data_IF_078366619181
#
_entry.id   IF_078366619181
#
_cell.length_a   1.000
_cell.length_b   1.000
_cell.length_c   1.000
_cell.angle_alpha   90.00
_cell.angle_beta   90.00
_cell.angle_gamma   90.00
#
_symmetry.space_group_name_H-M   'P 1'
#
loop_
_entity.id
_entity.type
_entity.pdbx_description
1 polymer ?
#
# COMPACT_ATOMS: atom_id res chain seq x y z
N UNK A 1 -17.74 -11.05 -27.36
CA UNK A 1 -19.12 -10.64 -27.01
C UNK A 1 -20.03 -11.58 -26.57
N UNK A 2 -20.36 -10.91 -25.18
CA UNK A 2 -21.27 -11.71 -24.47
C UNK A 2 -22.79 -11.57 -25.17
N UNK A 3 -23.89 -12.83 -25.81
CA UNK A 3 -24.34 -12.29 -26.40
C UNK A 3 -26.07 -11.77 -26.25
N UNK A 4 -26.93 -11.82 -27.25
CA UNK A 4 -27.87 -10.31 -27.28
C UNK A 4 -28.66 -10.75 -26.20
N UNK A 5 -29.05 -12.09 -25.07
CA UNK A 5 -29.58 -12.93 -24.44
C UNK A 5 -29.20 -12.26 -23.26
N UNK A 6 -27.69 -12.55 -22.96
CA UNK A 6 -27.37 -11.73 -22.02
C UNK A 6 -27.39 -10.36 -21.47
N UNK A 7 -26.65 -9.69 -22.66
CA UNK A 7 -27.37 -8.30 -22.99
C UNK A 7 -28.51 -7.96 -21.95
N UNK A 8 -29.86 -8.32 -22.26
CA UNK A 8 -31.25 -8.34 -21.76
C UNK A 8 -31.22 -8.73 -20.39
N UNK A 9 -30.49 -9.57 -19.92
CA UNK A 9 -30.43 -9.96 -18.57
C UNK A 9 -29.97 -9.04 -18.19
N UNK A 10 -29.01 -8.46 -18.58
CA UNK A 10 -27.89 -7.50 -17.83
C UNK A 10 -28.32 -6.25 -17.60
N UNK A 11 -29.73 -5.84 -18.54
CA UNK A 11 -30.53 -4.13 -18.51
C UNK A 11 -31.55 -4.97 -17.40
N UNK A 12 -31.70 -5.82 -16.78
CA UNK A 12 -32.79 -6.37 -15.70
C UNK A 12 -31.78 -6.01 -14.05
N UNK A 13 -30.68 -6.04 -13.99
CA UNK A 13 -30.03 -5.76 -13.36
C UNK A 13 -30.41 -4.49 -12.37
N UNK A 14 -30.80 -4.29 -11.13
CA UNK A 14 -30.88 -2.61 -10.64
C UNK A 14 -29.23 -2.28 -10.14
N UNK A 15 -29.68 -1.14 -10.60
CA UNK A 15 -28.33 -0.26 -10.67
C UNK A 15 -28.85 0.49 -9.55
N UNK A 16 -29.90 0.98 -8.54
CA UNK A 16 -29.94 2.22 -7.75
C UNK A 16 -29.13 2.42 -6.80
N UNK A 17 -28.17 3.05 -6.37
CA UNK A 17 -27.60 3.27 -5.50
C UNK A 17 -27.37 2.39 -4.52
N UNK A 18 -28.56 2.39 -3.46
CA UNK A 18 -28.62 1.19 -2.31
C UNK A 18 -28.34 0.06 -2.59
N UNK A 19 -28.92 -0.86 -4.18
CA UNK A 19 -28.52 -2.25 -4.23
C UNK A 19 -27.11 -2.16 -4.74
N UNK A 20 -26.30 -1.40 -5.56
CA UNK A 20 -24.88 -1.49 -5.61
C UNK A 20 -24.26 -1.49 -4.40
N UNK A 21 -24.46 -0.71 -3.62
CA UNK A 21 -23.76 0.02 -1.97
C UNK A 21 -24.10 -1.74 -1.16
N UNK A 22 -25.27 -2.31 -1.11
CA UNK A 22 -25.38 -3.59 -0.47
C UNK A 22 -25.01 -4.69 -1.12
N UNK A 23 -24.10 -4.76 -2.52
CA UNK A 23 -23.78 -5.79 -3.55
C UNK A 23 -22.09 -5.43 -3.28
N UNK A 24 -22.00 -4.46 -2.68
CA UNK A 24 -20.24 -3.97 -2.45
C UNK A 24 -19.97 -4.93 -1.11
N UNK A 25 -21.07 -4.68 0.28
CA UNK A 25 -21.09 -4.96 1.36
C UNK A 25 -20.70 -6.05 1.37
N UNK A 26 -21.80 -6.90 0.85
CA UNK A 26 -21.63 -8.38 0.62
C UNK A 26 -20.73 -9.18 0.06
N UNK A 27 -20.25 -8.73 -1.05
CA UNK A 27 -18.98 -8.82 -1.73
C UNK A 27 -17.39 -8.70 -0.60
N UNK A 28 -17.71 -7.26 0.04
CA UNK A 28 -16.26 -8.02 0.96
C UNK A 28 -16.66 -8.19 1.85
N UNK A 29 -17.93 -8.48 2.65
CA UNK A 29 -17.72 -9.76 3.71
C UNK A 29 -17.63 -11.20 3.35
N UNK A 30 -18.22 -11.64 2.13
CA UNK A 30 -17.43 -12.87 1.68
C UNK A 30 -15.92 -12.46 1.04
N UNK A 31 -15.14 -11.52 0.73
CA UNK A 31 -13.80 -11.78 0.36
C UNK A 31 -13.48 -11.93 1.71
N UNK A 32 -13.56 -11.15 2.64
CA UNK A 32 -13.31 -11.01 4.02
C UNK A 32 -13.71 -12.34 4.86
N UNK A 33 -14.60 -13.02 4.79
CA UNK A 33 -14.38 -14.23 4.88
C UNK A 33 -13.73 -15.84 4.20
N UNK A 34 -13.63 -15.64 3.46
CA UNK A 34 -12.39 -16.32 2.62
C UNK A 34 -11.08 -15.98 3.09
N UNK A 35 -10.71 -14.80 3.53
CA UNK A 35 -9.17 -14.27 3.91
C UNK A 35 -9.30 -14.94 5.38
N UNK A 36 -10.21 -14.59 6.16
CA UNK A 36 -10.20 -15.19 7.36
C UNK A 36 -10.07 -16.88 7.48
N UNK A 37 -10.98 -17.63 6.69
CA UNK A 37 -10.91 -18.87 6.41
C UNK A 37 -9.19 -19.77 6.37
N UNK A 38 -9.04 -18.95 5.25
CA UNK A 38 -7.25 -18.64 4.80
C UNK A 38 -6.19 -18.98 6.11
N UNK A 39 -6.74 -18.00 7.22
CA UNK A 39 -5.61 -17.78 8.32
C UNK A 39 -5.39 -18.98 9.74
N UNK A 40 -5.83 -20.01 9.08
CA UNK A 40 -5.49 -20.98 10.01
C UNK A 40 -4.67 -21.45 10.46
N UNK A 41 -3.45 -20.90 9.94
CA UNK A 41 -1.84 -20.89 10.16
C UNK A 41 -1.03 -19.71 10.51
N UNK A 42 0.03 -19.73 10.64
CA UNK A 42 1.00 -18.79 11.45
C UNK A 42 1.08 -17.38 9.85
N UNK A 43 0.65 -16.52 10.23
CA UNK A 43 0.96 -15.02 9.55
C UNK A 43 1.47 -13.77 10.16
N UNK A 44 2.11 -13.39 9.23
CA UNK A 44 2.64 -11.71 9.59
C UNK A 44 2.08 -10.60 8.78
N UNK A 45 2.24 -9.71 9.67
CA UNK A 45 1.14 -8.53 8.56
C UNK A 45 2.33 -7.19 8.43
N UNK A 46 1.85 -6.48 7.74
CA UNK A 46 1.81 -4.99 7.30
C UNK A 46 1.19 -4.04 7.72
N UNK A 47 1.51 -2.84 8.27
CA UNK A 47 0.80 -2.14 8.90
C UNK A 47 1.00 -0.61 8.52
N UNK A 48 0.11 0.11 7.88
CA UNK A 48 0.48 1.44 7.02
C UNK A 48 -0.50 2.46 7.15
N UNK A 49 -0.20 4.11 6.97
CA UNK A 49 -1.20 4.90 7.28
C UNK A 49 -1.26 5.23 6.24
N UNK A 50 -2.56 5.47 5.05
CA UNK A 50 -2.73 6.17 3.91
C UNK A 50 -3.50 7.48 4.57
N UNK A 51 -3.34 8.74 3.71
CA UNK A 51 -4.40 9.41 3.73
C UNK A 51 -4.94 9.73 2.25
N UNK A 52 -6.55 9.64 2.16
CA UNK A 52 -6.99 9.78 0.65
C UNK A 52 -6.91 10.78 0.45
N UNK A 53 -7.26 11.68 -0.76
CA UNK A 53 -7.94 12.58 -1.73
C UNK A 53 -8.57 13.57 -0.90
N UNK A 54 -8.99 13.19 0.32
CA UNK A 54 -10.10 14.04 1.32
C UNK A 54 -9.41 13.87 2.19
N UNK A 55 -8.42 14.00 2.76
CA UNK A 55 -7.44 14.10 3.99
C UNK A 55 -7.82 13.32 4.99
N UNK A 56 -9.18 12.45 5.02
CA UNK A 56 -9.34 11.05 5.36
C UNK A 56 -7.94 10.07 5.82
N UNK A 57 -7.93 9.52 6.88
CA UNK A 57 -6.62 8.57 7.11
C UNK A 57 -7.23 6.98 7.29
N UNK A 58 -6.40 6.39 6.71
CA UNK A 58 -6.59 5.06 6.78
C UNK A 58 -5.37 4.30 7.56
N UNK A 59 -5.97 3.32 8.19
CA UNK A 59 -5.00 1.99 8.59
C UNK A 59 -5.21 1.14 7.68
N UNK A 60 -4.38 0.46 6.84
CA UNK A 60 -4.23 -0.29 5.62
C UNK A 60 -3.41 -1.36 6.24
N UNK A 61 -3.98 -2.77 6.39
CA UNK A 61 -3.67 -4.29 7.05
C UNK A 61 -3.04 -4.89 5.39
N UNK A 62 -2.24 -5.20 5.60
CA UNK A 62 -1.60 -6.48 4.65
C UNK A 62 -0.94 -7.59 5.35
N UNK A 63 -1.72 -8.64 4.72
CA UNK A 63 -1.16 -10.02 5.47
C UNK A 63 -0.46 -10.57 4.39
N UNK A 64 0.84 -11.37 4.85
CA UNK A 64 1.38 -12.44 4.62
C UNK A 64 0.72 -13.93 5.24
N UNK A 65 0.58 -14.91 4.55
CA UNK A 65 0.85 -16.18 5.26
C UNK A 65 1.40 -17.53 4.12
N UNK A 66 1.26 -18.63 4.87
CA UNK A 66 1.49 -19.48 4.26
C UNK A 66 0.21 -20.58 3.69
N UNK A 67 -0.05 -20.89 2.54
CA UNK A 67 -1.01 -21.77 2.20
C UNK A 67 -0.38 -22.72 1.22
N UNK A 68 -0.63 -24.04 1.70
CA UNK A 68 0.00 -25.14 1.43
C UNK A 68 1.87 -24.92 1.49
N UNK A 69 2.60 -24.31 0.29
CA UNK A 69 3.76 -24.18 -0.13
C UNK A 69 4.09 -22.49 -0.18
N UNK A 70 2.93 -22.19 -0.58
CA UNK A 70 3.08 -21.14 -1.46
C UNK A 70 3.13 -19.70 -0.42
N UNK A 71 3.53 -18.68 -0.82
CA UNK A 71 3.78 -17.38 0.30
C UNK A 71 2.76 -16.88 -0.66
N UNK A 72 1.81 -16.58 0.86
CA UNK A 72 0.41 -15.91 -0.45
C UNK A 72 0.11 -14.53 0.55
N UNK A 73 -0.13 -13.13 -0.25
CA UNK A 73 -0.10 -11.70 0.21
C UNK A 73 -1.62 -11.43 0.00
N UNK A 74 -2.73 -10.84 1.16
CA UNK A 74 -3.55 -10.01 0.95
C UNK A 74 -4.21 -9.01 1.53
N UNK A 75 -5.00 -8.10 1.34
CA UNK A 75 -5.13 -6.97 1.97
C UNK A 75 -6.49 -7.36 2.79
N UNK A 76 -5.92 -7.28 4.23
CA UNK A 76 -6.83 -8.36 5.09
C UNK A 76 -7.92 -6.80 5.41
N UNK A 77 -7.21 -5.80 5.73
CA UNK A 77 -8.33 -4.76 5.94
C UNK A 77 -8.29 -3.20 5.57
N UNK A 78 -8.90 -2.31 5.73
CA UNK A 78 -8.78 -0.98 5.28
C UNK A 78 -10.19 -0.27 6.32
N UNK A 79 -9.53 0.52 7.35
CA UNK A 79 -10.20 0.98 8.50
C UNK A 79 -10.16 2.52 8.51
N UNK A 80 -11.06 3.19 8.32
CA UNK A 80 -10.87 4.31 9.10
C UNK A 80 -10.16 4.98 10.16
N UNK A 81 -9.26 5.88 10.16
CA UNK A 81 -8.58 6.42 11.52
C UNK A 81 -9.28 7.50 11.47
N UNK A 82 -10.45 7.39 12.99
CA UNK A 82 -11.59 8.49 12.91
C UNK A 82 -10.96 9.62 14.42
N UNK A 83 -9.76 9.16 15.13
CA UNK A 83 -8.92 9.36 16.35
C UNK A 83 -7.80 10.07 15.66
N UNK A 84 -6.92 10.02 17.01
CA UNK A 84 -5.46 10.98 16.78
C UNK A 84 -4.38 10.23 15.98
N UNK A 85 -4.78 9.03 15.37
CA UNK A 85 -3.49 8.22 14.85
C UNK A 85 -2.26 7.99 15.86
N UNK A 86 -2.65 7.43 17.05
CA UNK A 86 -2.11 7.53 18.09
C UNK A 86 -1.58 5.60 17.85
N UNK A 87 -0.90 5.33 18.62
CA UNK A 87 -0.70 4.30 18.69
C UNK A 87 -2.04 3.30 19.24
N UNK A 88 -1.95 3.81 20.37
CA UNK A 88 -3.39 3.25 21.22
C UNK A 88 -4.64 2.85 19.78
N UNK A 89 -5.29 3.75 19.61
CA UNK A 89 -6.54 4.22 18.35
C UNK A 89 -6.10 3.12 17.25
N UNK A 90 -4.63 3.11 16.91
CA UNK A 90 -4.57 2.56 15.64
C UNK A 90 -4.42 1.14 15.82
N UNK A 91 -3.84 0.18 17.75
CA UNK A 91 -3.86 -0.91 17.86
C UNK A 91 -5.38 -0.87 18.09
N UNK A 92 -6.39 -0.18 18.76
CA UNK A 92 -7.96 -0.93 19.02
C UNK A 92 -8.40 -0.58 17.51
N UNK A 93 -8.92 -0.21 16.61
CA UNK A 93 -8.95 -0.47 15.02
C UNK A 93 -8.58 -2.27 14.96
N UNK A 94 -7.34 -2.47 15.21
CA UNK A 94 -6.59 -3.60 14.74
C UNK A 94 -7.15 -4.87 15.86
N UNK A 95 -6.88 -4.51 16.67
CA UNK A 95 -8.00 -5.63 17.94
C UNK A 95 -9.24 -5.80 17.64
N UNK A 96 -10.25 -4.93 17.38
CA UNK A 96 -11.44 -5.26 17.15
C UNK A 96 -11.26 -5.39 15.79
N UNK A 97 -10.95 -5.60 15.09
CA UNK A 97 -10.84 -6.61 13.48
C UNK A 97 -10.81 -8.05 13.69
N UNK A 98 -9.40 -7.97 14.95
CA UNK A 98 -9.05 -9.08 15.23
C UNK A 98 -10.04 -10.26 16.07
N UNK A 99 -11.05 -9.17 16.85
CA UNK A 99 -12.08 -9.93 17.73
C UNK A 99 -13.20 -10.00 17.08
N UNK A 100 -13.38 -9.32 16.10
CA UNK A 100 -14.56 -9.57 15.61
C UNK A 100 -14.57 -10.46 14.54
N UNK A 101 -13.18 -10.83 14.08
CA UNK A 101 -12.76 -12.45 12.84
C UNK A 101 -12.34 -13.39 13.62
N UNK A 102 -12.41 -13.54 15.48
CA UNK A 102 -11.85 -14.51 15.76
C UNK A 102 -10.58 -15.13 15.60
N UNK A 103 -10.06 -14.27 14.99
CA UNK A 103 -8.37 -13.94 14.69
C UNK A 103 -7.95 -14.46 15.66
N UNK A 104 -6.38 -15.43 15.89
CA UNK A 104 -5.94 -15.88 17.36
C UNK A 104 -4.19 -14.52 16.75
N UNK A 105 -3.86 -13.59 17.69
CA UNK A 105 -3.02 -12.97 18.40
C UNK A 105 -1.85 -14.13 17.92
N UNK A 106 -1.75 -15.05 18.85
CA UNK A 106 -0.74 -16.24 18.80
C UNK A 106 -0.18 -16.62 17.31
N UNK A 107 -1.25 -16.52 16.11
CA UNK A 107 -0.79 -17.01 14.95
C UNK A 107 -0.16 -16.16 14.54
N UNK A 108 -0.05 -14.85 14.94
CA UNK A 108 0.59 -12.92 14.29
C UNK A 108 2.41 -13.26 14.81
N UNK A 109 3.38 -14.02 13.74
CA UNK A 109 4.63 -14.41 14.14
C UNK A 109 5.79 -13.11 13.65
N UNK A 110 4.88 -12.06 12.94
CA UNK A 110 5.87 -10.97 11.94
C UNK A 110 4.63 -9.58 12.20
N UNK A 111 5.17 -8.37 12.15
CA UNK A 111 4.56 -7.00 12.21
C UNK A 111 5.86 -6.11 11.50
N UNK A 112 5.34 -5.45 10.32
CA UNK A 112 6.04 -4.76 9.86
C UNK A 112 5.48 -3.09 9.73
N UNK A 113 5.92 -1.95 9.85
CA UNK A 113 5.32 -0.86 9.74
C UNK A 113 6.76 0.11 9.46
N UNK A 114 5.70 1.49 9.08
CA UNK A 114 6.52 2.55 8.21
C UNK A 114 8.48 3.13 8.99
N UNK A 115 8.02 2.52 10.65
CA UNK A 115 8.89 3.37 11.27
C UNK A 115 8.30 4.54 11.97
N UNK A 116 7.22 5.41 11.70
CA UNK A 116 6.70 6.13 12.37
C UNK A 116 7.08 6.23 13.95
N UNK A 117 7.04 7.42 14.66
CA UNK A 117 6.73 7.12 15.95
C UNK A 117 5.27 6.64 17.12
N UNK A 118 4.51 6.79 15.98
CA UNK A 118 3.47 6.13 16.70
C UNK A 118 3.46 4.66 16.02
N UNK A 119 3.82 3.67 15.28
CA UNK A 119 4.53 2.18 14.88
C UNK A 119 5.00 1.76 15.38
N UNK A 120 6.90 2.52 15.91
CA UNK A 120 7.38 1.86 15.78
C UNK A 120 8.38 1.95 17.24
N UNK A 121 7.52 3.14 17.80
CA UNK A 121 7.89 3.19 19.64
C UNK A 121 8.36 1.76 20.60
N UNK A 122 9.27 1.54 20.73
CA UNK A 122 9.48 0.54 21.83
C UNK A 122 8.80 0.29 22.96
N UNK A 123 7.86 1.25 23.14
CA UNK A 123 7.08 0.85 24.75
C UNK A 123 5.97 1.51 24.31
N UNK A 124 5.15 2.43 23.43
CA UNK A 124 4.18 2.73 23.41
C UNK A 124 4.13 2.62 22.03
N UNK A 125 4.86 1.93 21.25
CA UNK A 125 4.68 2.15 19.89
C UNK A 125 3.68 1.10 19.39
N UNK A 126 2.66 1.02 17.88
CA UNK A 126 2.12 0.21 17.57
C UNK A 126 2.12 -1.58 18.00
N UNK A 127 4.06 -1.26 17.48
CA UNK A 127 4.24 -2.63 17.61
C UNK A 127 4.49 -3.08 19.11
N UNK A 128 5.07 -2.46 20.01
CA UNK A 128 4.77 -2.76 21.03
C UNK A 128 3.40 -3.12 22.15
N UNK A 129 2.55 -2.63 21.24
CA UNK A 129 1.18 -2.56 21.99
C UNK A 129 0.62 -4.23 21.55
N UNK A 130 0.79 -4.27 20.40
CA UNK A 130 1.06 -6.03 19.43
C UNK A 130 1.95 -6.94 20.01
N UNK A 131 3.06 -6.82 20.84
CA UNK A 131 3.46 -7.66 21.78
C UNK A 131 3.23 -8.17 23.05
N UNK A 132 2.25 -6.83 23.05
CA UNK A 132 1.13 -7.44 24.52
C UNK A 132 0.27 -8.86 24.10
N UNK A 133 -0.34 -8.76 23.16
CA UNK A 133 -1.43 -9.95 22.50
C UNK A 133 -0.39 -11.01 21.83
N UNK A 134 0.37 -10.76 21.28
CA UNK A 134 1.85 -11.69 20.56
C UNK A 134 3.09 -11.42 20.83
N UNK A 135 3.33 -12.21 22.23
CA UNK A 135 4.61 -11.78 22.63
C UNK A 135 5.55 -12.15 21.85
N UNK A 136 5.83 -13.41 21.09
CA UNK A 136 6.92 -13.65 20.37
C UNK A 136 6.85 -13.26 19.05
N UNK A 137 5.60 -12.39 18.03
CA UNK A 137 6.12 -12.02 17.22
C UNK A 137 7.45 -10.60 17.22
N UNK A 138 7.97 -10.82 15.63
CA UNK A 138 8.69 -10.20 15.74
C UNK A 138 8.65 -8.80 14.81
N UNK A 139 8.70 -7.81 15.40
CA UNK A 139 8.92 -6.13 14.47
C UNK A 139 10.11 -6.57 13.50
N UNK A 140 9.38 -5.78 12.29
CA UNK A 140 10.32 -5.30 11.35
C UNK A 140 10.14 -3.74 11.17
N UNK A 141 11.05 -2.94 10.58
CA UNK A 141 11.27 -1.50 9.66
C UNK A 141 10.86 -1.84 8.35
N UNK A 142 9.70 -1.35 7.77
CA UNK A 142 9.96 -1.53 6.40
C UNK A 142 10.94 -1.05 5.85
N UNK A 143 11.46 -2.11 4.75
CA UNK A 143 12.77 -1.88 4.16
C UNK A 143 12.21 -0.40 2.78
N UNK A 144 11.03 -0.76 2.40
CA UNK A 144 11.26 0.62 1.45
C UNK A 144 10.81 2.20 1.83
N UNK A 145 10.84 1.46 3.57
CA UNK A 145 10.59 3.03 4.10
C UNK A 145 12.24 3.39 4.94
N UNK A 146 12.88 2.49 5.07
CA UNK A 146 14.68 2.44 5.17
C UNK A 146 14.71 2.76 4.50
N UNK A 147 14.93 2.39 3.05
CA UNK A 147 15.95 2.44 1.70
C UNK A 147 15.08 4.00 1.38
N UNK A 148 14.13 4.46 1.58
CA UNK A 148 13.83 5.81 1.23
C UNK A 148 14.56 7.05 2.08
N UNK A 149 14.26 6.69 3.35
CA UNK A 149 15.18 7.12 4.56
C UNK A 149 16.90 7.64 3.78
N UNK A 150 17.39 6.55 3.39
CA UNK A 150 18.43 6.17 3.47
C UNK A 150 19.09 7.24 2.03
N UNK A 151 17.80 7.05 1.04
CA UNK A 151 17.95 7.72 0.05
C UNK A 151 17.95 9.90 0.06
N UNK A 152 17.39 9.67 1.03
CA UNK A 152 17.10 11.32 1.44
C UNK A 152 19.10 12.11 2.10
N UNK A 153 19.98 10.61 2.56
CA UNK A 153 21.15 10.91 3.10
C UNK A 153 22.13 10.82 1.84
N UNK A 154 21.82 10.32 0.94
CA UNK A 154 22.75 10.69 0.03
C UNK A 154 23.78 11.82 0.22
N UNK A 155 25.17 11.21 -0.55
CA UNK A 155 26.54 12.29 -0.43
C UNK A 155 26.16 13.77 -1.40
N UNK A 156 26.55 14.77 -1.22
CA UNK A 156 26.06 16.03 -1.89
C UNK A 156 26.21 16.03 -3.00
N UNK A 157 27.08 15.41 -3.70
CA UNK A 157 27.30 14.97 -5.13
C UNK A 157 26.13 14.69 -5.82
N UNK A 158 25.88 13.49 -5.40
CA UNK A 158 24.80 12.78 -5.67
C UNK A 158 23.36 13.24 -5.75
N UNK A 159 23.41 13.97 -4.75
CA UNK A 159 21.88 15.09 -4.39
C UNK A 159 21.90 16.07 -5.56
N UNK A 160 23.42 16.74 -5.77
CA UNK A 160 23.15 17.81 -6.69
C UNK A 160 22.83 17.18 -8.25
N UNK A 161 23.30 15.94 -8.52
CA UNK A 161 22.71 15.39 -9.66
C UNK A 161 21.22 14.49 -9.70
N UNK A 162 20.94 14.36 -8.43
CA UNK A 162 19.47 13.80 -8.62
C UNK A 162 18.43 15.46 -8.27
N UNK A 163 18.70 16.30 -7.88
CA UNK A 163 18.30 17.26 -8.17
C UNK A 163 17.65 18.25 -9.54
N UNK A 164 18.74 18.14 -10.01
CA UNK A 164 19.30 18.72 -11.74
C UNK A 164 17.93 17.15 -12.20
N UNK A 165 18.39 16.19 -12.36
CA UNK A 165 17.07 15.17 -12.83
C UNK A 165 15.78 15.06 -12.52
N UNK A 166 15.85 15.82 -11.33
CA UNK A 166 14.31 16.15 -10.47
C UNK A 166 13.29 17.42 -11.41
N UNK A 167 14.32 18.39 -11.52
CA UNK A 167 14.08 19.86 -12.50
C UNK A 167 13.74 19.48 -13.91
N UNK A 168 14.83 18.64 -14.57
CA UNK A 168 14.47 17.85 -15.66
C UNK A 168 12.91 17.25 -15.82
N UNK A 169 12.55 15.85 -15.21
CA UNK A 169 11.80 15.50 -15.23
C UNK A 169 10.31 16.24 -14.89
N UNK A 170 10.36 16.98 -13.79
CA UNK A 170 9.47 17.87 -13.73
C UNK A 170 8.69 19.01 -15.13
N UNK A 171 10.21 19.14 -15.48
CA UNK A 171 10.05 20.29 -16.63
C UNK A 171 9.44 18.97 -17.88
N UNK A 172 9.68 18.46 -18.12
CA UNK A 172 9.48 17.25 -19.46
C UNK A 172 7.53 17.07 -19.10
N UNK A 173 7.59 16.97 -17.30
CA UNK A 173 6.21 16.26 -17.21
C UNK A 173 5.21 17.66 -16.74
N UNK A 174 5.77 18.83 -17.13
CA UNK A 174 4.71 20.16 -17.07
C UNK A 174 3.88 20.04 -17.68
N UNK A 175 3.90 19.51 -19.20
CA UNK A 175 2.93 19.85 -19.77
C UNK A 175 2.99 18.92 -21.01
N UNK A 176 1.70 18.27 -21.50
CA UNK A 176 1.39 17.13 -22.36
C UNK A 176 2.32 17.29 -23.66
N UNK A 177 2.09 18.32 -24.08
CA UNK A 177 3.30 18.66 -25.04
C UNK A 177 4.61 18.18 -25.21
N UNK A 178 5.50 18.30 -24.32
CA UNK A 178 6.81 18.27 -23.80
C UNK A 178 7.10 16.85 -23.56
N UNK A 179 6.34 16.04 -22.99
CA UNK A 179 5.86 14.42 -22.57
C UNK A 179 5.88 14.04 -24.20
N UNK A 180 5.15 14.08 -24.62
CA UNK A 180 4.76 13.69 -26.14
C UNK A 180 5.97 13.60 -27.07
N UNK A 181 6.65 15.07 -27.24
CA UNK A 181 8.09 15.50 -27.54
C UNK A 181 9.08 14.23 -27.17
N UNK A 182 9.46 14.47 -25.88
CA UNK A 182 10.23 13.13 -24.81
C UNK A 182 10.43 11.93 -25.55
N UNK A 183 8.47 11.34 -25.40
CA UNK A 183 8.57 9.89 -25.81
C UNK A 183 8.76 9.73 -26.93
N UNK A 184 8.76 10.36 -28.12
CA UNK A 184 9.55 10.66 -29.29
C UNK A 184 10.76 10.83 -29.65
N UNK A 185 11.19 11.57 -28.88
CA UNK A 185 12.90 11.17 -28.85
C UNK A 185 13.34 9.72 -28.22
N UNK A 186 12.44 9.35 -27.43
CA UNK A 186 13.26 7.70 -26.95
C UNK A 186 13.06 6.57 -28.08
N UNK A 187 11.66 6.59 -28.52
CA UNK A 187 11.59 6.04 -29.70
C UNK A 187 12.67 6.10 -30.80
N UNK A 188 13.06 7.40 -31.40
CA UNK A 188 13.80 7.23 -32.23
C UNK A 188 15.45 7.04 -31.65
N UNK A 189 15.54 6.87 -30.11
CA UNK A 189 16.96 6.62 -30.05
C UNK A 189 16.84 4.96 -29.47
N UNK A 190 15.76 4.32 -29.76
CA UNK A 190 15.67 2.92 -29.81
C UNK A 190 15.66 2.64 -28.05
N UNK A 191 15.42 4.04 -27.59
CA UNK A 191 15.28 3.31 -25.79
C UNK A 191 14.16 2.61 -25.32
N UNK A 192 14.22 1.77 -24.37
CA UNK A 192 13.70 0.36 -24.27
C UNK A 192 12.07 1.41 -23.48
N UNK A 193 12.45 2.60 -22.45
CA UNK A 193 11.45 3.07 -21.61
C UNK A 193 10.92 4.45 -22.44
N UNK A 194 9.49 5.11 -23.07
CA UNK A 194 9.68 6.04 -23.58
C UNK A 194 8.71 6.94 -22.66
N UNK A 195 8.85 6.99 -21.61
CA UNK A 195 7.79 7.57 -20.48
C UNK A 195 8.49 7.50 -19.35
N UNK A 196 8.50 8.85 -18.63
CA UNK A 196 8.76 9.24 -17.55
C UNK A 196 7.69 9.07 -16.58
N UNK A 197 8.11 9.00 -15.08
CA UNK A 197 7.29 9.13 -14.24
C UNK A 197 7.16 10.20 -13.46
N UNK A 198 6.29 11.17 -12.98
CA UNK A 198 6.39 12.92 -12.39
C UNK A 198 7.37 12.36 -10.95
N UNK A 199 7.89 13.17 -10.47
CA UNK A 199 8.77 13.49 -9.51
C UNK A 199 7.48 13.79 -8.37
N UNK A 200 7.45 13.39 -7.08
CA UNK A 200 6.59 13.31 -5.98
C UNK A 200 7.48 13.23 -4.30
N UNK A 201 7.91 13.91 -3.22
CA UNK A 201 8.55 13.26 -2.68
C UNK A 201 7.63 12.65 -1.48
N UNK A 202 6.39 12.51 -1.76
CA UNK A 202 5.10 11.87 -1.19
C UNK A 202 4.95 10.06 -1.76
N UNK A 203 5.95 10.30 -3.27
CA UNK A 203 5.89 8.54 -3.48
C UNK A 203 7.40 8.38 -3.48
N UNK A 204 7.29 7.47 -2.51
CA UNK A 204 8.30 6.65 -2.10
C UNK A 204 9.81 6.57 -3.47
N UNK A 205 8.87 5.62 -4.94
CA UNK A 205 9.85 5.34 -5.58
C UNK A 205 10.04 6.22 -6.66
N UNK A 206 10.13 7.29 -6.43
CA UNK A 206 10.07 9.11 -7.07
C UNK A 206 11.34 9.20 -7.39
N UNK A 207 12.73 8.91 -6.82
CA UNK A 207 14.02 8.62 -6.81
C UNK A 207 14.69 7.44 -7.53
N UNK A 208 14.10 6.17 -7.11
CA UNK A 208 14.96 4.55 -7.84
C UNK A 208 14.04 4.31 -8.97
N UNK A 209 12.81 4.52 -9.27
CA UNK A 209 11.85 4.77 -10.43
C UNK A 209 13.16 5.38 -11.90
N UNK A 210 13.80 6.92 -11.58
CA UNK A 210 13.95 7.83 -12.59
C UNK A 210 15.48 7.11 -12.94
N UNK A 211 16.31 6.49 -11.74
CA UNK A 211 17.78 6.47 -12.25
C UNK A 211 17.63 5.08 -13.14
N UNK A 212 16.80 4.09 -13.05
CA UNK A 212 16.61 2.98 -14.31
C UNK A 212 16.10 3.36 -15.19
N UNK A 213 15.21 4.35 -15.56
CA UNK A 213 14.74 4.94 -16.27
C UNK A 213 16.28 5.69 -17.45
N UNK A 214 17.06 6.08 -16.78
CA UNK A 214 18.18 6.43 -17.26
C UNK A 214 19.59 5.65 -17.28
N UNK A 215 19.27 4.00 -17.55
CA UNK A 215 20.00 3.04 -18.16
C UNK A 215 19.84 3.19 -19.49
N UNK A 216 20.68 3.73 -20.19
CA UNK A 216 21.10 3.01 -21.81
C UNK A 216 22.46 3.42 -21.42
#
# INVERSE_FOLDING_TARGET
MIGESAAKELKNVPLSNNTISRRIHDMAEDINEQIVQKLSGLFAIQLDEATDSNDDAQLICYLRYIQETNVCEDLLFSRKICESGKATDLFEIFNSYMIENNIKWENCVGVCTDGARAMSGQYGGLQALIKTKAPNVKWTQCVIHREALTAKKITPELNFVMDIIIKVVNYIKRRPVKARFFHKLCEELGAEHTSLIYYCNSRWLSKGTKVVLARV
#
